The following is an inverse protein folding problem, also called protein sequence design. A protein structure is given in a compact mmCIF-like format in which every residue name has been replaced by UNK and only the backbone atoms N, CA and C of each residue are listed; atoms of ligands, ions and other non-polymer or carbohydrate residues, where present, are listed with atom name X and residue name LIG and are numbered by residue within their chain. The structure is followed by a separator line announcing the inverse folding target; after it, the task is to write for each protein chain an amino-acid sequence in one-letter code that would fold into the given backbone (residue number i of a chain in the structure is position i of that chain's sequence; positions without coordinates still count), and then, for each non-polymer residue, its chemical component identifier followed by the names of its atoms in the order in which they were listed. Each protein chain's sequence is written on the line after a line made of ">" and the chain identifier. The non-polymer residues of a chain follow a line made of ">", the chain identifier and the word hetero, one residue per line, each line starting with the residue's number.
data_IF_623827564713
#
_entry.id   IF_623827564713
#
_cell.length_a   1.000
_cell.length_b   1.000
_cell.length_c   1.000
_cell.angle_alpha   90.00
_cell.angle_beta   90.00
_cell.angle_gamma   90.00
#
_symmetry.space_group_name_H-M   'P 1'
#
loop_
_entity.id
_entity.type
_entity.pdbx_description
1 polymer ?
#
# COMPACT_ATOMS: atom_id res chain seq x y z
N UNK A 1 5.41 -13.51 53.79
CA UNK A 1 6.46 -13.70 52.49
C UNK A 1 7.37 -12.70 52.39
N UNK A 2 8.95 -12.83 51.98
CA UNK A 2 9.84 -11.93 52.13
C UNK A 2 9.77 -11.07 50.92
N UNK A 3 10.12 -9.82 51.71
CA UNK A 3 9.81 -8.93 50.37
C UNK A 3 10.49 -8.84 48.96
N UNK A 4 11.98 -10.24 49.43
CA UNK A 4 12.32 -10.25 48.52
C UNK A 4 11.52 -11.18 47.18
N UNK A 5 10.30 -11.89 47.99
CA UNK A 5 9.47 -13.11 46.64
C UNK A 5 8.31 -12.12 46.30
N UNK A 6 8.27 -10.88 46.82
CA UNK A 6 6.95 -10.07 46.06
C UNK A 6 8.09 -8.96 45.29
N UNK A 7 9.27 -8.81 44.84
CA UNK A 7 9.86 -7.69 44.12
C UNK A 7 10.32 -8.75 42.82
N UNK A 8 10.35 -9.68 43.31
CA UNK A 8 10.83 -10.65 41.91
C UNK A 8 9.60 -11.24 41.17
N UNK A 9 8.40 -11.63 41.47
CA UNK A 9 7.05 -11.31 40.92
C UNK A 9 6.41 -10.38 40.45
N UNK A 10 6.98 -9.33 41.25
CA UNK A 10 6.49 -8.14 40.29
C UNK A 10 7.35 -7.79 38.85
N UNK A 11 8.49 -8.43 39.12
CA UNK A 11 9.64 -8.15 37.69
C UNK A 11 9.18 -8.88 36.87
N UNK A 12 9.02 -10.23 37.03
CA UNK A 12 8.49 -11.32 36.22
C UNK A 12 7.08 -10.71 35.24
N UNK A 13 6.07 -10.18 36.28
CA UNK A 13 5.14 -9.33 35.04
C UNK A 13 5.35 -8.32 34.06
N UNK A 14 6.24 -7.64 34.95
CA UNK A 14 6.79 -6.17 33.90
C UNK A 14 7.56 -7.03 32.44
N UNK A 15 8.34 -8.01 32.71
CA UNK A 15 8.73 -8.57 31.53
C UNK A 15 7.71 -9.84 30.71
N UNK A 16 6.65 -9.84 31.18
CA UNK A 16 5.53 -10.99 30.33
C UNK A 16 4.16 -9.82 29.36
N UNK A 17 4.63 -8.27 29.57
CA UNK A 17 3.85 -7.59 28.89
C UNK A 17 4.42 -7.25 27.81
N UNK A 18 3.77 -7.15 27.04
CA UNK A 18 4.07 -6.89 25.59
C UNK A 18 5.15 -7.64 24.36
N UNK A 19 4.67 -8.53 24.04
CA UNK A 19 5.11 -9.32 22.42
C UNK A 19 4.34 -7.90 21.62
N UNK A 20 4.83 -7.17 21.30
CA UNK A 20 4.30 -6.38 20.08
C UNK A 20 4.75 -6.72 18.94
N UNK A 21 4.05 -7.37 18.03
CA UNK A 21 4.09 -8.17 17.11
C UNK A 21 3.91 -6.83 15.94
N UNK A 22 4.90 -5.74 16.18
CA UNK A 22 4.78 -4.73 14.75
C UNK A 22 4.98 -5.56 13.74
N UNK A 23 4.80 -4.86 12.34
CA UNK A 23 4.40 -5.10 11.50
C UNK A 23 6.36 -4.83 10.82
N UNK A 24 6.88 -6.01 10.82
CA UNK A 24 8.56 -6.05 10.25
C UNK A 24 8.51 -5.49 9.03
N UNK A 25 9.36 -4.32 8.77
CA UNK A 25 9.13 -3.44 7.55
C UNK A 25 10.78 -4.10 7.55
N UNK A 26 10.87 -4.88 5.70
CA UNK A 26 11.85 -5.27 5.18
C UNK A 26 13.13 -4.78 5.77
N UNK A 27 14.70 -5.11 5.95
CA UNK A 27 15.66 -4.27 5.79
C UNK A 27 15.81 -4.14 4.56
N UNK A 28 16.03 -2.46 4.51
CA UNK A 28 16.59 -1.66 3.46
C UNK A 28 15.43 -1.34 2.70
N UNK A 29 14.29 -1.63 3.08
CA UNK A 29 13.03 -1.07 2.71
C UNK A 29 12.40 0.32 3.82
N UNK A 30 11.56 0.58 3.19
CA UNK A 30 10.70 1.61 3.66
C UNK A 30 9.40 1.71 3.98
N UNK A 31 8.15 2.22 4.65
CA UNK A 31 6.80 2.38 4.50
C UNK A 31 6.45 3.46 3.81
N UNK A 32 5.66 3.32 2.63
CA UNK A 32 5.02 5.15 2.02
C UNK A 32 3.57 4.70 2.47
N UNK A 33 2.94 5.60 2.31
CA UNK A 33 1.49 5.75 2.18
C UNK A 33 0.94 5.56 0.78
N UNK A 34 0.18 4.62 1.22
CA UNK A 34 -0.88 3.98 0.28
C UNK A 34 -2.59 4.36 0.00
N UNK A 35 -2.83 5.09 -0.82
CA UNK A 35 -4.56 5.28 -1.17
C UNK A 35 -5.01 4.99 -2.63
N UNK A 36 -6.13 4.57 -2.65
CA UNK A 36 -6.72 4.66 -4.13
C UNK A 36 -8.18 6.37 -3.80
N UNK A 37 -8.20 6.86 -4.98
CA UNK A 37 -9.61 7.43 -4.99
C UNK A 37 -10.11 7.19 -6.37
N UNK A 38 -11.43 7.50 -6.52
CA UNK A 38 -12.31 7.43 -7.39
C UNK A 38 -13.06 8.91 -7.81
N UNK A 39 -12.40 9.14 -9.23
CA UNK A 39 -12.39 11.24 -9.59
C UNK A 39 -13.67 11.60 -10.25
N UNK A 40 -14.94 10.29 -10.38
CA UNK A 40 -15.92 10.62 -11.56
C UNK A 40 -17.18 10.29 -10.61
N UNK A 41 -17.34 10.41 -9.55
CA UNK A 41 -18.82 9.46 -8.67
C UNK A 41 -19.79 10.59 -8.52
N UNK A 42 -19.65 11.75 -9.00
CA UNK A 42 -20.18 12.78 -9.27
C UNK A 42 -21.69 12.78 -10.77
N UNK A 43 -20.49 11.95 -11.55
CA UNK A 43 -21.51 11.22 -12.70
C UNK A 43 -22.39 10.19 -12.65
N UNK A 44 -22.65 9.94 -11.23
CA UNK A 44 -23.41 8.68 -10.89
C UNK A 44 -24.55 9.53 -9.38
N UNK A 45 -25.02 10.35 -9.08
CA UNK A 45 -25.99 10.64 -8.47
C UNK A 45 -26.63 9.43 -7.41
N UNK A 46 -27.27 8.95 -8.17
CA UNK A 46 -28.18 7.71 -7.58
C UNK A 46 -27.43 6.09 -7.13
N UNK A 47 -26.01 6.76 -6.99
CA UNK A 47 -25.77 5.16 -6.33
C UNK A 47 -24.88 5.87 -5.29
N UNK A 48 -24.77 4.69 -4.60
CA UNK A 48 -23.48 4.68 -3.05
C UNK A 48 -22.71 3.95 -3.41
N UNK A 49 -21.31 4.30 -3.35
CA UNK A 49 -20.32 3.19 -3.55
C UNK A 49 -19.47 3.10 -2.48
N UNK A 50 -19.09 1.68 -2.50
CA UNK A 50 -18.71 0.90 -1.25
C UNK A 50 -17.49 0.52 -1.50
N UNK A 51 -16.41 0.54 -0.39
CA UNK A 51 -15.71 -0.92 -0.16
C UNK A 51 -16.15 -1.17 0.80
N UNK A 52 -15.81 -2.98 0.41
CA UNK A 52 -15.91 -3.63 1.72
C UNK A 52 -14.86 -4.56 1.56
N UNK A 53 -14.23 -4.86 2.81
CA UNK A 53 -13.31 -5.60 2.93
C UNK A 53 -13.34 -7.10 3.47
N UNK A 54 -12.72 -7.82 3.37
CA UNK A 54 -12.47 -9.59 4.13
C UNK A 54 -11.05 -9.27 4.49
N UNK A 55 -10.80 -10.52 5.48
CA UNK A 55 -9.69 -10.91 6.03
C UNK A 55 -10.04 -10.47 7.31
N UNK A 56 -8.63 -9.66 7.40
CA UNK A 56 -7.43 -8.96 8.70
C UNK A 56 -8.91 -7.91 8.66
N UNK A 57 -9.12 -7.25 8.11
CA UNK A 57 -10.12 -5.77 8.25
C UNK A 57 -11.76 -6.39 7.32
N UNK A 58 -12.50 -6.19 8.69
CA UNK A 58 -13.97 -6.63 8.40
C UNK A 58 -14.80 -5.22 8.19
N UNK A 59 -15.96 -5.21 6.89
CA UNK A 59 -16.24 -3.94 7.04
C UNK A 59 -15.96 -3.06 6.21
N UNK A 60 -17.65 -2.36 5.56
CA UNK A 60 -17.87 -1.64 4.69
C UNK A 60 -17.53 -0.49 4.79
N UNK A 61 -16.71 1.07 4.05
CA UNK A 61 -17.04 2.23 4.14
C UNK A 61 -17.67 2.77 2.71
N UNK A 62 -18.16 3.78 3.01
CA UNK A 62 -18.85 4.81 1.54
C UNK A 62 -17.58 5.58 1.30
N UNK A 63 -17.33 5.10 -0.13
CA UNK A 63 -16.60 5.75 -0.73
C UNK A 63 -17.08 6.99 -1.36
N UNK A 64 -16.79 8.46 -0.98
CA UNK A 64 -16.76 9.29 -1.23
C UNK A 64 -16.52 10.06 -2.16
N UNK A 65 -16.71 10.71 -3.03
CA UNK A 65 -16.47 11.75 -4.24
C UNK A 65 -14.65 12.43 -3.86
N UNK A 66 -14.10 12.28 -4.25
CA UNK A 66 -12.35 12.37 -4.40
C UNK A 66 -11.77 12.22 -2.78
N UNK A 67 -12.45 11.45 -1.92
CA UNK A 67 -11.62 10.97 -0.84
C UNK A 67 -10.63 9.95 -1.03
N UNK A 68 -9.40 9.92 -0.11
CA UNK A 68 -8.39 8.91 -0.10
C UNK A 68 -9.08 8.03 0.17
N UNK A 69 -9.20 6.57 0.03
CA UNK A 69 -9.65 5.30 0.70
C UNK A 69 -8.48 4.53 1.01
N UNK A 70 -8.25 3.77 2.16
CA UNK A 70 -7.27 3.32 2.57
C UNK A 70 -7.66 1.93 2.88
N UNK A 71 -6.52 0.54 2.72
CA UNK A 71 -7.27 -0.71 3.17
C UNK A 71 -5.68 -1.37 3.91
N UNK A 72 -5.79 -2.26 4.23
CA UNK A 72 -4.80 -3.25 4.97
C UNK A 72 -3.61 -4.07 4.27
N UNK A 73 -2.61 -4.50 4.32
CA UNK A 73 -1.92 -5.16 3.06
C UNK A 73 -2.86 -6.53 2.60
N UNK A 74 -3.25 -7.40 4.41
CA UNK A 74 -3.87 -8.87 4.04
C UNK A 74 -5.18 -8.58 3.85
N UNK A 75 -6.09 -7.06 3.88
CA UNK A 75 -7.59 -6.93 3.24
C UNK A 75 -8.03 -7.49 1.98
N UNK A 76 -8.65 -7.94 1.94
CA UNK A 76 -9.57 -8.32 0.39
C UNK A 76 -10.34 -7.79 0.22
N UNK A 77 -10.15 -6.23 0.06
CA UNK A 77 -11.36 -5.37 -0.48
C UNK A 77 -11.98 -5.27 -1.96
N UNK A 78 -13.33 -5.19 -1.98
CA UNK A 78 -13.63 -4.95 -3.61
C UNK A 78 -14.71 -3.80 -3.40
N UNK A 79 -14.63 -3.56 -4.66
CA UNK A 79 -15.86 -2.00 -4.99
C UNK A 79 -16.87 -2.64 -4.98
N UNK A 80 -17.93 -1.86 -4.76
CA UNK A 80 -19.40 -1.87 -4.56
C UNK A 80 -20.11 -0.83 -5.31
N UNK A 81 -21.40 -0.83 -6.54
CA UNK A 81 -22.10 0.05 -6.19
C UNK A 81 -23.58 -0.26 -5.97
N UNK A 82 -24.42 0.33 -5.54
CA UNK A 82 -26.06 -0.13 -5.16
C UNK A 82 -26.57 1.46 -5.57
N UNK A 83 -27.66 1.08 -5.53
CA UNK A 83 -29.04 2.81 -5.98
C UNK A 83 -29.07 3.15 -4.65
N UNK A 84 -28.45 4.24 -4.42
CA UNK A 84 -28.83 5.09 -3.31
C UNK A 84 -30.32 4.54 -2.50
N UNK A 85 -31.36 5.13 -3.13
CA UNK A 85 -32.52 4.55 -2.55
C UNK A 85 -32.55 3.07 -2.03
N UNK A 86 -32.29 1.95 -2.61
CA UNK A 86 -31.85 0.45 -2.15
C UNK A 86 -31.00 0.69 -0.93
N UNK A 87 -29.68 1.05 -0.65
CA UNK A 87 -29.21 1.15 0.40
C UNK A 87 -29.61 1.43 1.62
N UNK A 88 -30.45 3.09 1.31
CA UNK A 88 -31.21 3.86 2.76
C UNK A 88 -31.97 2.64 3.16
N UNK A 89 -32.38 1.52 3.07
CA UNK A 89 -33.60 0.44 3.41
C UNK A 89 -33.01 -0.40 4.14
N UNK A 90 -31.48 -0.48 3.85
CA UNK A 90 -30.56 -1.54 4.37
C UNK A 90 -30.10 -1.03 5.84
N UNK A 91 -29.85 -2.21 6.44
CA UNK A 91 -29.72 -2.15 7.81
C UNK A 91 -28.63 -2.92 8.29
N UNK A 92 -27.74 -2.46 8.44
CA UNK A 92 -26.01 -3.60 8.52
C UNK A 92 -25.60 -3.35 9.22
N UNK A 93 -26.55 -3.68 10.79
CA UNK A 93 -25.89 -3.03 12.20
C UNK A 93 -25.27 -4.07 13.07
N UNK A 94 -24.62 -5.57 12.11
CA UNK A 94 -23.76 -6.27 12.50
C UNK A 94 -22.83 -6.31 11.79
N UNK A 95 -21.85 -6.94 11.66
CA UNK A 95 -20.54 -7.79 10.87
C UNK A 95 -21.54 -8.65 10.07
N UNK A 96 -22.35 -9.65 10.73
CA UNK A 96 -23.19 -11.05 10.16
C UNK A 96 -24.04 -10.38 9.45
N UNK A 97 -24.75 -9.38 9.59
CA UNK A 97 -25.95 -8.58 8.34
C UNK A 97 -24.78 -8.25 7.16
N UNK A 98 -23.97 -7.72 7.46
CA UNK A 98 -23.34 -7.11 6.46
C UNK A 98 -22.23 -8.07 5.64
N UNK A 99 -21.45 -9.04 5.86
CA UNK A 99 -21.15 -10.54 5.26
C UNK A 99 -22.80 -11.36 4.94
N UNK A 100 -23.33 -11.46 5.10
CA UNK A 100 -24.23 -12.30 4.52
C UNK A 100 -24.62 -10.75 2.98
N UNK A 101 -24.79 -9.71 3.31
CA UNK A 101 -25.26 -8.98 2.32
C UNK A 101 -24.24 -8.96 0.93
N UNK A 102 -22.97 -8.63 1.34
CA UNK A 102 -22.25 -9.08 0.41
C UNK A 102 -21.39 -10.23 -0.37
N UNK A 103 -21.57 -11.17 0.66
CA UNK A 103 -21.80 -12.56 -0.11
C UNK A 103 -22.84 -13.07 -0.90
N UNK A 104 -23.43 -12.61 -0.51
CA UNK A 104 -25.15 -12.78 -1.36
C UNK A 104 -25.17 -12.44 -2.89
N UNK A 105 -25.81 -13.21 -3.49
CA UNK A 105 -26.08 -12.86 -4.91
C UNK A 105 -26.64 -12.02 -5.42
N UNK A 106 -26.70 -10.90 -4.36
CA UNK A 106 -27.52 -9.78 -4.69
C UNK A 106 -27.91 -9.00 -5.87
N UNK A 107 -28.91 -9.18 -6.71
CA UNK A 107 -28.87 -8.37 -7.98
C UNK A 107 -28.78 -6.87 -8.14
N UNK A 108 -29.22 -6.26 -6.79
CA UNK A 108 -29.19 -4.71 -6.75
C UNK A 108 -28.01 -4.71 -6.38
N UNK A 109 -26.95 -5.65 -5.69
CA UNK A 109 -25.32 -4.78 -5.57
C UNK A 109 -24.69 -5.14 -6.84
N UNK A 110 -24.32 -4.25 -7.04
CA UNK A 110 -23.32 -4.78 -8.27
C UNK A 110 -21.79 -4.36 -7.78
N UNK A 111 -20.86 -5.78 -7.51
CA UNK A 111 -19.13 -5.61 -7.83
C UNK A 111 -18.65 -5.16 -9.24
N UNK A 112 -17.54 -4.73 -8.60
CA UNK A 112 -16.34 -4.40 -9.94
C UNK A 112 -15.32 -5.53 -10.12
N UNK A 113 -15.16 -5.60 -11.18
CA UNK A 113 -14.15 -6.70 -11.32
C UNK A 113 -12.42 -6.35 -10.92
N UNK A 114 -12.22 -4.89 -10.61
CA UNK A 114 -11.14 -4.53 -10.23
C UNK A 114 -10.46 -4.98 -9.25
N UNK A 115 -8.85 -5.59 -9.43
CA UNK A 115 -7.84 -5.80 -8.53
C UNK A 115 -7.33 -5.05 -7.78
N UNK A 116 -7.13 -4.80 -6.58
CA UNK A 116 -6.89 -3.37 -5.52
C UNK A 116 -6.22 -4.15 -5.10
N UNK A 117 -4.40 -3.61 -5.91
CA UNK A 117 -3.09 -4.30 -5.05
C UNK A 117 -2.51 -3.34 -3.80
N UNK A 118 -2.20 -3.81 -2.53
CA UNK A 118 -2.01 -2.68 -2.15
C UNK A 118 -0.62 -2.76 -1.85
N UNK A 119 0.54 -1.47 -2.05
CA UNK A 119 1.65 -1.43 -2.44
C UNK A 119 1.88 -0.43 -1.31
N UNK A 120 2.97 -0.62 -0.29
CA UNK A 120 3.14 0.37 0.55
C UNK A 120 4.91 0.22 1.06
N UNK A 121 5.49 -0.66 0.51
CA UNK A 121 7.00 -0.37 0.58
C UNK A 121 7.62 -0.23 -0.63
N UNK A 122 8.75 0.79 0.16
CA UNK A 122 9.97 1.23 -1.52
C UNK A 122 11.06 1.07 -0.69
N UNK A 123 12.28 0.78 -1.50
CA UNK A 123 13.55 1.00 -0.94
C UNK A 123 14.13 2.27 -0.09
N UNK A 124 14.86 2.06 0.54
CA UNK A 124 15.20 2.92 1.72
C UNK A 124 15.68 4.82 1.30
N UNK A 125 16.34 4.56 0.40
CA UNK A 125 16.49 5.54 -0.25
C UNK A 125 15.85 5.95 -1.18
N UNK A 126 14.93 5.51 -1.89
CA UNK A 126 14.05 5.61 -2.73
C UNK A 126 13.32 7.19 -2.43
N UNK A 127 12.95 8.14 -2.99
CA UNK A 127 12.89 10.11 -2.97
C UNK A 127 11.16 9.57 -2.51
N UNK A 128 10.69 8.55 -3.05
CA UNK A 128 8.80 8.46 -2.57
C UNK A 128 8.62 8.18 -1.31
N UNK A 129 7.62 9.35 -0.88
CA UNK A 129 6.60 8.83 0.34
C UNK A 129 5.82 8.53 0.58
N UNK A 130 4.42 8.65 -1.06
CA UNK A 130 3.18 8.17 -1.12
C UNK A 130 3.12 8.01 -2.45
N UNK A 131 1.78 7.35 -2.37
CA UNK A 131 1.48 6.86 -4.08
C UNK A 131 -0.35 7.23 -4.01
N UNK A 132 -0.95 7.85 -4.91
CA UNK A 132 -2.38 7.59 -4.81
C UNK A 132 -2.67 7.14 -6.38
N UNK A 133 -2.98 5.76 -6.48
CA UNK A 133 -4.02 5.32 -7.48
C UNK A 133 -5.62 6.02 -7.75
N UNK A 134 -5.76 6.52 -8.56
CA UNK A 134 -6.59 7.46 -9.54
C UNK A 134 -7.67 6.60 -10.03
N UNK A 135 -8.98 6.01 -9.69
CA UNK A 135 -9.96 5.10 -10.48
C UNK A 135 -10.88 6.19 -11.37
N UNK A 136 -10.98 5.27 -12.36
CA UNK A 136 -13.33 6.33 -13.14
C UNK A 136 -14.07 5.00 -12.93
N UNK A 137 -15.04 5.26 -12.51
CA UNK A 137 -15.82 4.34 -13.16
C UNK A 137 -16.16 4.35 -14.75
N UNK A 138 -16.22 3.36 -15.53
CA UNK A 138 -16.12 3.60 -16.65
C UNK A 138 -18.04 2.85 -17.37
N UNK A 139 -18.34 1.95 -16.26
CA UNK A 139 -20.16 1.48 -16.42
C UNK A 139 -20.78 1.12 -15.47
N UNK A 140 -21.49 1.36 -15.47
CA UNK A 140 -22.62 0.89 -14.22
C UNK A 140 -23.87 0.09 -14.93
N UNK A 141 -24.86 0.63 -15.59
CA UNK A 141 -25.91 0.19 -16.05
C UNK A 141 -25.96 -1.56 -16.52
N UNK A 142 -24.79 -1.76 -17.74
CA UNK A 142 -24.63 -3.27 -17.95
C UNK A 142 -23.97 -4.01 -16.93
N UNK A 143 -22.78 -3.30 -16.64
CA UNK A 143 -21.54 -4.29 -15.82
C UNK A 143 -20.99 -2.63 -15.09
N UNK A 144 -20.74 -2.92 -13.56
CA UNK A 144 -20.10 -1.76 -12.94
C UNK A 144 -18.47 -2.11 -12.98
N UNK A 145 -17.96 -1.34 -14.40
CA UNK A 145 -16.92 -1.44 -14.74
C UNK A 145 -16.02 0.34 -13.80
N UNK A 146 -14.62 -0.37 -13.05
CA UNK A 146 -13.76 0.85 -12.88
C UNK A 146 -12.58 0.75 -13.75
N UNK A 147 -11.80 1.61 -14.05
CA UNK A 147 -10.76 1.71 -14.94
C UNK A 147 -9.81 2.69 -13.85
N UNK A 148 -8.19 1.87 -13.83
CA UNK A 148 -7.22 2.83 -13.65
C UNK A 148 -6.89 3.77 -14.66
N UNK A 149 -7.03 4.98 -14.03
CA UNK A 149 -6.79 6.07 -14.74
C UNK A 149 -5.41 6.44 -14.85
N UNK A 150 -4.83 7.50 -13.59
CA UNK A 150 -3.64 7.68 -13.35
C UNK A 150 -3.34 6.92 -12.00
N UNK A 151 -1.77 7.83 -12.22
CA UNK A 151 -1.47 7.13 -10.43
C UNK A 151 -0.14 8.69 -10.04
N UNK A 152 -0.82 9.50 -8.59
CA UNK A 152 0.26 10.32 -8.56
C UNK A 152 1.40 9.49 -7.29
N UNK A 153 2.18 10.27 -7.69
CA UNK A 153 3.20 9.97 -6.82
C UNK A 153 3.82 11.17 -6.07
N UNK A 154 4.06 11.01 -4.61
CA UNK A 154 4.27 12.28 -3.93
C UNK A 154 5.66 12.08 -3.12
N UNK A 155 6.74 12.70 -3.78
CA UNK A 155 8.30 12.36 -3.35
C UNK A 155 8.27 13.37 -1.93
N UNK A 156 9.28 13.05 -0.99
CA UNK A 156 9.70 13.64 0.43
C UNK A 156 10.21 14.85 0.23
N UNK A 157 9.92 15.56 -1.03
CA UNK A 157 10.32 17.15 -1.52
C UNK A 157 9.01 17.67 -1.42
N UNK A 158 7.64 17.06 -1.55
CA UNK A 158 6.67 16.87 -1.97
C UNK A 158 5.91 17.52 -3.58
N UNK A 159 7.39 17.31 -4.25
CA UNK A 159 6.94 17.33 -5.41
C UNK A 159 5.96 15.81 -6.17
N UNK A 160 5.31 15.99 -7.10
CA UNK A 160 4.43 15.12 -7.50
C UNK A 160 4.70 15.43 -9.08
N UNK A 161 4.34 13.52 -9.19
CA UNK A 161 4.37 13.13 -10.71
C UNK A 161 3.39 12.18 -10.87
N UNK A 162 2.59 12.78 -12.07
CA UNK A 162 1.75 12.08 -12.30
C UNK A 162 1.63 11.32 -13.90
N UNK A 163 1.63 10.45 -14.05
CA UNK A 163 1.48 8.74 -14.64
C UNK A 163 0.15 8.21 -15.39
N UNK A 164 -0.42 8.86 -16.41
CA UNK A 164 -1.30 7.80 -16.71
C UNK A 164 -1.06 6.24 -16.68
N UNK A 165 -1.97 5.72 -16.45
CA UNK A 165 -2.26 4.00 -16.91
C UNK A 165 -2.36 3.52 -18.31
N UNK A 166 -1.14 3.26 -18.97
CA UNK A 166 -1.31 2.60 -20.20
C UNK A 166 -1.72 1.14 -20.22
N UNK A 167 -1.79 0.32 -19.29
CA UNK A 167 -2.11 -1.13 -18.83
C UNK A 167 -3.59 -0.96 -17.59
N UNK A 168 -4.30 -1.86 -17.97
CA UNK A 168 -5.14 -1.82 -16.55
C UNK A 168 -4.01 -3.65 -15.67
N UNK A 169 -3.47 -4.19 -16.26
CA UNK A 169 -2.73 -5.35 -15.48
C UNK A 169 -1.51 -4.60 -14.93
N UNK A 170 -0.95 -3.26 -15.22
CA UNK A 170 0.56 -2.72 -14.41
C UNK A 170 0.51 -1.37 -14.33
N UNK A 171 1.31 -0.84 -13.21
CA UNK A 171 1.09 0.35 -12.17
C UNK A 171 2.34 0.84 -12.99
N UNK A 172 1.99 2.05 -13.78
CA UNK A 172 3.58 2.96 -14.56
C UNK A 172 5.21 2.64 -12.95
N UNK A 173 6.19 2.89 -13.47
CA UNK A 173 7.03 3.26 -12.54
C UNK A 173 7.40 4.71 -11.86
N UNK A 174 7.80 4.97 -11.11
CA UNK A 174 8.15 6.46 -10.65
C UNK A 174 9.34 6.55 -11.71
N UNK A 175 9.33 8.06 -12.16
CA UNK A 175 10.43 8.21 -12.99
C UNK A 175 11.82 8.49 -11.60
N UNK A 176 11.33 8.74 -10.71
CA UNK A 176 12.58 9.39 -9.57
C UNK A 176 12.49 7.95 -8.65
N UNK A 177 13.78 7.38 -8.96
CA UNK A 177 14.23 6.10 -8.17
C UNK A 177 15.39 6.45 -7.32
N UNK A 178 15.72 5.40 -7.01
CA UNK A 178 16.67 5.80 -5.73
C UNK A 178 18.46 5.83 -6.41
N UNK A 179 18.95 6.56 -6.92
CA UNK A 179 20.11 6.58 -7.95
C UNK A 179 21.68 6.08 -6.92
N UNK A 180 21.70 4.68 -6.72
CA UNK A 180 22.74 4.12 -6.41
C UNK A 180 24.26 4.05 -7.23
N UNK A 181 23.71 4.22 -8.56
CA UNK A 181 24.75 4.01 -9.32
C UNK A 181 26.14 4.89 -9.30
N UNK A 182 26.00 6.02 -8.23
CA UNK A 182 27.52 6.58 -8.02
C UNK A 182 27.99 6.18 -6.97
N UNK A 183 27.46 5.73 -5.73
CA UNK A 183 28.16 4.97 -5.12
C UNK A 183 28.58 3.35 -5.29
N UNK A 184 28.09 2.80 -6.68
CA UNK A 184 28.35 2.06 -7.37
C UNK A 184 29.49 1.87 -8.11
N UNK A 185 29.91 3.29 -8.81
CA UNK A 185 30.75 3.54 -9.44
C UNK A 185 32.02 3.94 -8.59
N UNK A 186 32.13 4.92 -7.51
CA UNK A 186 32.87 5.08 -6.99
C UNK A 186 33.27 3.77 -6.17
N UNK A 187 32.91 2.78 -5.43
CA UNK A 187 33.43 1.85 -4.55
C UNK A 187 33.91 0.51 -5.82
N UNK A 188 33.32 0.51 -7.22
CA UNK A 188 34.37 -0.06 -8.36
C UNK A 188 35.51 0.24 -8.31
N UNK A 189 35.91 2.25 -8.87
CA UNK A 189 37.03 2.70 -8.84
C UNK A 189 37.88 3.09 -7.99
N UNK A 190 37.42 2.67 -6.38
CA UNK A 190 38.31 2.64 -5.06
C UNK A 190 39.10 0.86 -5.49
N UNK A 191 38.26 0.13 -5.88
CA UNK A 191 38.57 -1.22 -5.86
C UNK A 191 39.73 -1.59 -6.95
N UNK A 192 39.45 -0.91 -7.75
CA UNK A 192 40.88 -0.81 -9.12
C UNK A 192 41.94 -0.26 -9.02
N UNK A 193 41.65 0.84 -8.18
CA UNK A 193 42.84 1.44 -7.20
C UNK A 193 44.14 0.41 -6.70
N UNK A 194 43.27 0.35 -5.47
CA UNK A 194 43.89 -1.16 -4.90
C UNK A 194 44.44 -2.06 -5.70
N UNK A 195 43.71 -2.66 -6.75
CA UNK A 195 44.23 -3.90 -7.50
C UNK A 195 45.53 -3.31 -8.14
N UNK A 196 45.16 -1.88 -8.55
CA UNK A 196 46.67 -1.53 -9.51
C UNK A 196 47.73 -1.38 -8.32
N UNK A 197 47.44 -0.29 -6.80
CA UNK A 197 48.72 -0.39 -6.15
C UNK A 197 49.15 -1.75 -5.63
N UNK A 198 48.48 -3.04 -5.54
CA UNK A 198 48.94 -4.12 -5.16
C UNK A 198 50.24 -4.54 -6.39
N UNK A 199 49.10 -4.34 -7.62
CA UNK A 199 49.99 -4.74 -8.83
C UNK A 199 52.09 -4.11 -8.74
N UNK A 200 51.35 -3.31 -8.81
CA UNK A 200 52.89 -2.07 -8.64
C UNK A 200 54.09 -2.33 -7.83
N UNK A 201 53.29 -2.54 -6.37
CA UNK A 201 54.12 -2.43 -5.09
C UNK A 201 54.63 -4.07 -5.09
N UNK A 202 53.89 -5.12 -6.02
CA UNK A 202 54.50 -6.52 -6.34
C UNK A 202 55.47 -6.17 -7.60
N UNK A 203 55.49 -5.47 -8.41
CA UNK A 203 56.68 -5.59 -9.13
C UNK A 203 58.01 -4.79 -8.85
N UNK A 204 57.44 -3.98 -7.89
CA UNK A 204 58.84 -2.76 -7.09
C UNK A 204 59.60 -3.79 -6.44
N UNK A 205 59.19 -4.90 -5.46
CA UNK A 205 59.62 -5.78 -4.81
C UNK A 205 60.40 -6.82 -5.37
N UNK A 206 59.88 -7.33 -6.73
CA UNK A 206 59.96 -8.19 -7.42
C UNK A 206 61.67 -7.64 -7.95
N UNK A 207 61.81 -6.63 -8.26
CA UNK A 207 62.88 -5.68 -9.33
C UNK A 207 63.95 -5.19 -8.19
N UNK A 208 63.99 -5.50 -6.62
CA UNK A 208 65.04 -5.38 -5.83
C UNK A 208 65.49 -6.92 -5.59
#
# INVERSE_FOLDING_TARGET
>A
MSKKLFIFGVILIIFSSCLVTADVIPSGQKGISYCFRIENLDAYPEYTFLIYSTGTSKGHEIISQNSCIYFYKLSLPSIYAIKTSEFEKLNLNSTEDESKFFSSNNINLLKSDIALTYNSLTDEDNPLNAMEDIFTVSSIDNKFEIKKSKIVYIYEDKTQEILPYTSQSERPKPTRVADNYLLSIILSAVALLIIIGIIIFKSKKNKK
#
